data_IF_325253122437
#
_entry.id   IF_325253122437
#
_cell.length_a   1.000
_cell.length_b   1.000
_cell.length_c   1.000
_cell.angle_alpha   90.00
_cell.angle_beta   90.00
_cell.angle_gamma   90.00
#
_symmetry.space_group_name_H-M   'P 1'
#
loop_
_entity.id
_entity.type
_entity.pdbx_description
1 polymer ?
#
# COMPACT_ATOMS: atom_id res chain seq x y z
N UNK A 1 5.59 -11.49 2.99
CA UNK A 1 4.40 -11.79 1.97
C UNK A 1 4.69 -12.19 0.76
N UNK A 2 3.94 -13.48 0.31
CA UNK A 2 4.20 -14.56 -0.76
C UNK A 2 2.74 -14.25 -1.81
N UNK A 3 3.51 -14.00 -3.13
CA UNK A 3 2.52 -14.25 -4.04
C UNK A 3 2.29 -15.59 -4.73
N UNK A 4 1.54 -16.36 -4.73
CA UNK A 4 1.53 -17.61 -4.88
C UNK A 4 0.20 -17.68 -5.96
N UNK A 5 0.71 -18.16 -6.94
CA UNK A 5 -0.02 -18.78 -8.23
C UNK A 5 -0.28 -20.15 -8.01
N UNK A 6 -1.93 -20.44 -7.90
CA UNK A 6 -2.34 -21.93 -7.94
C UNK A 6 -2.38 -22.34 -9.21
N UNK A 7 -2.44 -22.24 -10.15
CA UNK A 7 -2.55 -22.78 -11.25
C UNK A 7 -1.15 -23.47 -12.02
N UNK A 8 0.32 -22.45 -11.61
CA UNK A 8 1.19 -23.34 -11.78
C UNK A 8 1.92 -23.78 -10.04
N UNK A 9 1.58 -23.76 -9.27
CA UNK A 9 1.80 -24.10 -7.88
C UNK A 9 3.02 -23.30 -7.34
N UNK A 10 3.33 -22.58 -8.11
CA UNK A 10 4.68 -21.48 -7.94
C UNK A 10 4.03 -20.34 -7.12
N UNK A 11 5.06 -20.39 -5.77
CA UNK A 11 5.31 -18.63 -4.70
C UNK A 11 6.32 -18.05 -5.34
N UNK A 12 5.91 -16.75 -5.06
CA UNK A 12 7.36 -15.60 -4.99
C UNK A 12 7.55 -15.21 -3.85
N UNK A 13 8.35 -14.90 -3.13
CA UNK A 13 8.80 -14.21 -1.85
C UNK A 13 8.92 -12.73 -2.12
N UNK A 14 7.81 -11.41 -1.64
CA UNK A 14 7.69 -10.47 -1.71
C UNK A 14 8.64 -10.04 -0.88
N UNK A 15 10.09 -8.85 -1.18
CA UNK A 15 10.53 -8.62 0.49
C UNK A 15 9.83 -7.56 0.63
N UNK A 16 10.04 -7.55 2.14
CA UNK A 16 9.17 -6.56 3.24
C UNK A 16 9.19 -5.29 2.48
N UNK A 17 8.70 -4.37 2.60
CA UNK A 17 8.37 -2.94 2.50
C UNK A 17 8.66 -2.87 3.73
N UNK A 18 9.52 -1.78 4.35
CA UNK A 18 9.87 -0.93 5.67
C UNK A 18 9.59 -1.62 6.84
N UNK A 19 9.74 -2.23 7.56
CA UNK A 19 9.21 -2.84 8.93
C UNK A 19 8.77 -1.44 9.96
N UNK A 20 7.07 -1.26 9.65
CA UNK A 20 6.67 -0.10 10.66
C UNK A 20 5.16 -0.77 11.12
N UNK A 21 5.12 -0.56 12.17
CA UNK A 21 3.50 -0.90 12.90
C UNK A 21 2.27 0.20 11.86
N UNK A 22 2.44 0.45 10.91
CA UNK A 22 2.21 1.70 10.00
C UNK A 22 0.40 0.65 9.52
N UNK A 23 -0.99 1.46 9.62
CA UNK A 23 -1.92 0.23 8.51
C UNK A 23 -1.65 0.63 7.07
N UNK A 24 -1.86 -0.32 6.76
CA UNK A 24 -1.39 -0.77 5.25
C UNK A 24 -2.95 -1.38 4.92
N UNK A 25 -2.58 -1.21 3.64
CA UNK A 25 -4.10 -1.89 2.70
C UNK A 25 -2.86 -1.89 1.03
N UNK A 26 -3.60 -3.64 0.76
CA UNK A 26 -2.91 -4.07 -0.40
C UNK A 26 -3.95 -4.20 -1.90
N UNK A 27 -3.33 -4.08 -2.77
CA UNK A 27 -3.91 -4.21 -4.13
C UNK A 27 -3.34 -4.95 -4.96
N UNK A 28 -3.57 -5.53 -5.89
CA UNK A 28 -2.91 -6.64 -6.64
C UNK A 28 -3.18 -6.34 -8.25
N UNK A 29 -2.55 -6.40 -8.89
CA UNK A 29 -3.27 -6.35 -10.55
C UNK A 29 -1.93 -6.51 -11.61
N UNK A 30 -2.19 -7.19 -12.54
CA UNK A 30 -1.55 -7.08 -13.82
C UNK A 30 -1.80 -5.89 -14.51
N UNK A 31 -0.12 -5.41 -15.22
CA UNK A 31 -0.29 -4.32 -15.70
C UNK A 31 0.06 -4.19 -17.19
N UNK A 32 -0.63 -4.51 -17.96
CA UNK A 32 -1.01 -4.95 -19.22
C UNK A 32 0.36 -4.09 -20.37
N UNK A 33 0.57 -2.94 -19.91
CA UNK A 33 1.50 -1.59 -20.60
C UNK A 33 2.76 -2.07 -20.21
N UNK A 34 3.16 -2.29 -19.41
CA UNK A 34 4.74 -3.29 -18.63
C UNK A 34 4.51 -4.96 -18.48
N UNK A 35 3.86 -5.20 -19.05
CA UNK A 35 3.78 -6.61 -19.04
C UNK A 35 4.07 -7.57 -17.52
N UNK A 36 3.76 -6.76 -16.28
CA UNK A 36 3.92 -7.11 -15.27
C UNK A 36 3.16 -6.66 -13.85
N UNK A 37 2.98 -8.07 -13.07
CA UNK A 37 2.67 -7.92 -11.78
C UNK A 37 2.83 -6.86 -10.99
N UNK A 38 1.84 -6.09 -10.21
CA UNK A 38 2.03 -5.44 -9.43
C UNK A 38 1.61 -5.37 -8.50
N UNK A 39 2.03 -5.22 -6.91
CA UNK A 39 1.13 -4.84 -5.81
C UNK A 39 1.58 -3.73 -5.80
N UNK A 40 0.53 -2.72 -4.70
CA UNK A 40 0.52 -1.56 -4.43
C UNK A 40 0.14 -1.50 -3.00
N UNK A 41 0.83 -0.84 -2.31
CA UNK A 41 0.70 -0.48 -0.71
C UNK A 41 0.33 0.87 -0.06
N UNK A 42 -1.04 0.84 -0.14
CA UNK A 42 -0.86 2.20 0.64
C UNK A 42 -1.14 2.42 2.16
N UNK A 43 -0.26 3.03 2.74
CA UNK A 43 -0.16 2.95 3.92
C UNK A 43 -0.36 4.59 4.57
N UNK A 44 -1.07 4.60 6.09
CA UNK A 44 -0.94 5.07 6.83
C UNK A 44 -0.58 5.31 8.07
N UNK A 45 0.37 6.36 8.15
CA UNK A 45 1.35 6.69 9.52
C UNK A 45 0.71 7.70 10.39
N UNK A 46 0.71 7.41 11.56
CA UNK A 46 0.23 8.11 12.50
C UNK A 46 1.50 9.06 12.89
N UNK A 47 1.75 10.75 13.04
CA UNK A 47 2.67 10.84 13.57
C UNK A 47 2.79 10.90 14.56
N UNK A 48 3.78 10.65 15.21
CA UNK A 48 4.32 10.29 16.79
C UNK A 48 3.89 11.76 17.06
N UNK A 49 4.10 13.18 17.24
CA UNK A 49 4.02 14.02 17.34
C UNK A 49 2.50 14.51 17.80
N UNK A 50 1.41 13.22 17.74
CA UNK A 50 0.06 13.67 17.30
C UNK A 50 -0.50 12.76 18.66
N UNK A 51 0.38 11.78 18.94
CA UNK A 51 -0.18 10.69 20.07
C UNK A 51 -0.96 11.62 21.61
N UNK A 52 -0.78 12.91 21.89
CA UNK A 52 -1.44 13.54 22.71
C UNK A 52 -2.59 14.01 22.15
N UNK A 53 -3.00 13.82 21.51
CA UNK A 53 -4.26 14.30 20.68
C UNK A 53 -5.57 13.77 20.66
N UNK A 54 -5.63 12.44 21.94
CA UNK A 54 -6.33 12.07 21.45
C UNK A 54 -7.75 12.09 21.33
N UNK A 55 -7.94 13.40 21.65
CA UNK A 55 -9.46 14.15 22.77
C UNK A 55 -9.58 15.34 22.22
N UNK A 56 -8.64 15.82 20.80
CA UNK A 56 -8.67 17.47 20.78
C UNK A 56 -9.65 17.57 19.33
N UNK A 57 -10.73 18.10 18.89
CA UNK A 57 -11.45 18.03 17.42
C UNK A 57 -10.71 19.04 16.69
N UNK A 58 -9.40 18.91 16.68
CA UNK A 58 -8.26 19.32 15.56
C UNK A 58 -7.84 17.98 14.28
N UNK A 59 -8.25 18.38 13.09
CA UNK A 59 -7.38 18.52 11.80
C UNK A 59 -6.72 16.82 12.22
N UNK A 60 -7.46 15.48 12.08
CA UNK A 60 -6.74 14.45 11.84
C UNK A 60 -6.12 14.57 10.77
N UNK A 61 -5.95 15.18 9.47
CA UNK A 61 -5.79 15.31 8.31
C UNK A 61 -4.40 15.99 8.32
N UNK A 62 -3.43 16.32 9.53
CA UNK A 62 -2.47 16.67 9.96
C UNK A 62 -1.09 15.49 10.59
N UNK A 63 -1.91 14.87 10.91
CA UNK A 63 -1.51 14.05 11.82
C UNK A 63 -1.26 12.42 11.45
N UNK A 64 -1.50 12.72 10.10
CA UNK A 64 -1.55 11.27 9.48
C UNK A 64 -0.57 11.31 7.93
N UNK A 65 0.78 10.74 7.93
CA UNK A 65 1.36 10.76 6.41
C UNK A 65 0.84 9.23 5.54
N UNK A 66 -0.04 9.61 4.64
CA UNK A 66 -0.15 8.90 3.90
C UNK A 66 0.66 8.78 2.24
N UNK A 67 1.15 7.37 2.08
CA UNK A 67 1.80 7.36 1.05
C UNK A 67 1.85 5.89 0.21
N UNK A 68 2.09 5.68 -0.51
CA UNK A 68 1.69 4.42 -1.84
C UNK A 68 3.50 4.06 -2.19
N UNK A 69 3.51 2.97 -1.91
CA UNK A 69 4.79 2.12 -2.38
C UNK A 69 4.23 1.16 -3.26
N UNK A 70 4.78 1.07 -4.81
CA UNK A 70 4.63 -0.20 -5.86
C UNK A 70 5.66 -1.06 -5.80
N UNK A 71 5.12 -2.24 -5.69
CA UNK A 71 6.15 -3.58 -5.86
C UNK A 71 5.91 -3.44 -7.77
N UNK A 72 7.42 -3.86 -7.97
CA UNK A 72 6.94 -4.67 -9.76
C UNK A 72 7.70 -5.72 -9.41
N UNK A 73 7.13 -6.66 -9.67
CA UNK A 73 7.56 -8.39 -10.14
C UNK A 73 8.84 -8.47 -10.86
N UNK A 74 8.83 -7.69 -11.79
CA UNK A 74 9.62 -7.72 -13.09
C UNK A 74 10.84 -7.47 -12.64
N UNK A 75 10.72 -6.36 -11.92
CA UNK A 75 12.35 -5.73 -11.58
C UNK A 75 12.34 -5.89 -10.18
N UNK A 76 11.76 -6.57 -9.29
CA UNK A 76 11.84 -7.48 -7.47
C UNK A 76 12.29 -6.17 -6.49
N UNK A 77 11.51 -4.92 -6.93
CA UNK A 77 11.37 -4.03 -6.13
C UNK A 77 10.39 -2.46 -5.85
N UNK A 78 10.49 -2.22 -4.92
CA UNK A 78 9.18 -1.80 -4.08
C UNK A 78 9.82 0.05 -4.81
N UNK A 79 9.20 0.25 -5.10
CA UNK A 79 8.94 2.05 -5.26
C UNK A 79 8.03 2.90 -4.68
N UNK A 80 8.12 4.17 -4.26
CA UNK A 80 7.68 5.32 -3.13
C UNK A 80 7.40 5.84 -4.75
N UNK A 81 5.67 6.17 -4.47
CA UNK A 81 5.54 7.20 -5.68
C UNK A 81 5.44 8.59 -4.75
N UNK A 82 5.83 9.40 -5.56
CA UNK A 82 5.62 10.93 -5.68
C UNK A 82 4.27 11.28 -4.72
N UNK A 83 4.08 12.23 -4.05
CA UNK A 83 2.89 12.88 -3.99
C UNK A 83 1.70 11.96 -2.85
N UNK A 84 0.68 12.63 -2.56
CA UNK A 84 -0.17 12.56 -1.75
C UNK A 84 -1.32 11.76 -2.45
N UNK A 85 -2.12 10.73 -2.38
CA UNK A 85 -2.85 9.52 -3.18
C UNK A 85 -4.39 10.82 -3.09
N UNK A 86 -4.67 10.85 -4.40
CA UNK A 86 -6.11 11.24 -4.27
C UNK A 86 -7.72 10.59 -3.69
N UNK A 87 -7.60 9.72 -4.29
CA UNK A 87 -8.66 8.29 -4.22
C UNK A 87 -8.49 7.50 -3.13
N UNK A 88 -8.44 7.88 -2.11
CA UNK A 88 -8.39 7.35 -1.40
C UNK A 88 -9.34 6.65 -0.27
N UNK A 89 -10.25 6.22 -0.27
CA UNK A 89 -11.12 5.50 0.65
C UNK A 89 -11.00 5.67 1.92
N UNK A 90 -11.44 6.63 3.14
CA UNK A 90 -11.19 6.37 4.45
C UNK A 90 -11.38 5.85 5.40
N UNK A 91 -11.93 4.39 4.92
CA UNK A 91 -12.62 3.47 5.45
C UNK A 91 -11.70 2.31 5.67
N UNK A 92 -10.72 2.81 7.22
CA UNK A 92 -9.77 1.25 7.36
C UNK A 92 -10.10 0.22 7.20
N UNK A 93 -9.40 -0.87 6.59
CA UNK A 93 -9.47 -2.41 6.87
C UNK A 93 -9.49 -2.88 5.16
N UNK A 94 -10.37 -2.20 4.14
CA UNK A 94 -10.17 -3.17 3.03
C UNK A 94 -9.73 -2.34 1.53
N UNK A 95 -9.08 -2.64 0.49
CA UNK A 95 -9.08 -2.18 -0.46
C UNK A 95 -9.36 -3.17 -1.64
N UNK A 96 -10.35 -3.46 -1.48
CA UNK A 96 -10.62 -4.28 -3.34
C UNK A 96 -10.65 -3.35 -4.60
N UNK A 97 -9.11 -2.93 -4.66
CA UNK A 97 -8.65 -2.48 -5.95
C UNK A 97 -8.78 -3.80 -6.96
N UNK A 98 -9.87 -4.01 -7.42
CA UNK A 98 -10.04 -4.51 -9.20
C UNK A 98 -9.74 -3.18 -10.47
N UNK A 99 -8.04 -3.12 -9.88
CA UNK A 99 -8.35 -2.33 -11.92
C UNK A 99 -8.80 -3.31 -13.12
N UNK A 100 -9.65 -2.74 -13.31
CA UNK A 100 -10.10 -3.27 -14.85
C UNK A 100 -9.06 -3.13 -15.73
N UNK A 101 -9.63 -4.72 -16.05
CA UNK A 101 -9.11 -5.21 -17.21
C UNK A 101 -9.70 -4.28 -18.43
#
# INVERSE_FOLDING_TARGET
>A
MYLWNPATNLSKHIPSPSLSDDEEALGFGFDEIDNDFKIVRVVWRFKPTCYHKKYSRFHAEDCEEIYVDVYSSNQNIWRKLPGKPTDIPYLFNKFDVIVNT
#
